data_IF_105972936826
#
_entry.id   IF_105972936826
#
_cell.length_a   1.000
_cell.length_b   1.000
_cell.length_c   1.000
_cell.angle_alpha   90.00
_cell.angle_beta   90.00
_cell.angle_gamma   90.00
#
_symmetry.space_group_name_H-M   'P 1'
#
loop_
_entity.id
_entity.type
_entity.pdbx_description
1 polymer ?
#
# COMPACT_ATOMS: atom_id res chain seq x y z
N UNK A 1 -18.75 13.89 -14.84
CA UNK A 1 -17.08 14.11 -14.97
C UNK A 1 -16.29 14.27 -13.69
N UNK A 2 -15.65 13.54 -12.70
CA UNK A 2 -15.59 11.96 -12.67
C UNK A 2 -16.40 11.62 -11.58
N UNK A 3 -16.04 10.47 -11.22
CA UNK A 3 -16.38 9.17 -10.54
C UNK A 3 -15.64 9.00 -9.33
N UNK A 4 -15.87 9.47 -8.12
CA UNK A 4 -15.42 9.54 -7.11
C UNK A 4 -15.53 8.42 -6.02
N UNK A 5 -16.17 7.43 -6.78
CA UNK A 5 -15.86 6.17 -6.11
C UNK A 5 -14.68 5.06 -6.13
N UNK A 6 -13.68 5.78 -7.11
CA UNK A 6 -12.10 5.24 -6.75
C UNK A 6 -11.32 5.44 -5.90
N UNK A 7 -12.04 6.60 -5.12
CA UNK A 7 -10.82 7.26 -3.87
C UNK A 7 -11.73 6.18 -2.69
N UNK A 8 -12.32 5.36 -2.25
CA UNK A 8 -13.04 4.59 -1.47
C UNK A 8 -12.32 3.30 -1.41
N UNK A 9 -11.82 2.55 -0.61
CA UNK A 9 -11.49 1.83 -0.82
C UNK A 9 -12.79 0.05 -0.46
N UNK A 10 -13.16 0.04 -1.77
CA UNK A 10 -14.62 -0.84 -1.62
C UNK A 10 -14.58 -2.60 -0.50
N UNK A 11 -15.50 -2.71 -0.05
CA UNK A 11 -15.45 -4.22 0.38
C UNK A 11 -14.93 -5.11 -0.36
N UNK A 12 -15.86 -5.37 -1.60
CA UNK A 12 -14.86 -6.45 -2.89
C UNK A 12 -13.34 -5.95 -2.48
N UNK A 13 -12.56 -5.09 -2.80
CA UNK A 13 -11.48 -4.98 -2.80
C UNK A 13 -10.82 -5.70 -1.50
N UNK A 14 -11.56 -4.94 -0.39
CA UNK A 14 -10.66 -5.45 0.66
C UNK A 14 -10.91 -6.89 1.35
N UNK A 15 -11.97 -7.67 0.23
CA UNK A 15 -11.96 -9.30 0.46
C UNK A 15 -10.44 -9.65 -0.68
N UNK A 16 -10.76 -9.30 -1.54
CA UNK A 16 -9.37 -9.78 -2.61
C UNK A 16 -8.21 -9.48 -1.93
N UNK A 17 -7.94 -8.48 -1.35
CA UNK A 17 -6.50 -7.70 -1.16
C UNK A 17 -6.52 -8.94 0.33
N UNK A 18 -7.52 -9.46 1.12
CA UNK A 18 -6.73 -9.65 2.49
C UNK A 18 -7.02 -11.35 2.30
N UNK A 19 -6.85 -11.81 1.09
CA UNK A 19 -6.95 -13.11 0.49
C UNK A 19 -5.86 -13.45 -0.42
N UNK A 20 -5.34 -12.83 -1.04
CA UNK A 20 -4.24 -12.47 -1.87
C UNK A 20 -2.70 -12.22 -1.27
N UNK A 21 -3.04 -11.20 -0.15
CA UNK A 21 -1.77 -11.32 0.64
C UNK A 21 -1.56 -12.34 1.97
N UNK A 22 -2.33 -13.18 1.89
CA UNK A 22 -2.40 -14.14 3.12
C UNK A 22 -2.44 -13.42 4.38
N UNK A 23 -3.21 -11.92 4.47
CA UNK A 23 -3.11 -11.49 5.86
C UNK A 23 -4.45 -12.34 6.70
N UNK A 24 -4.93 -13.30 6.37
CA UNK A 24 -5.78 -14.26 6.88
C UNK A 24 -5.57 -15.98 7.33
N UNK A 25 -4.25 -16.20 6.60
CA UNK A 25 -4.06 -17.49 6.58
C UNK A 25 -2.62 -17.72 7.67
N UNK A 26 -1.85 -16.63 7.96
CA UNK A 26 -0.62 -16.43 8.78
C UNK A 26 -1.27 -16.36 10.21
N UNK A 27 -0.78 -17.80 10.76
CA UNK A 27 -1.17 -17.56 12.34
C UNK A 27 -0.30 -16.74 13.09
N UNK A 28 0.78 -16.24 12.32
CA UNK A 28 1.92 -15.42 12.99
C UNK A 28 1.22 -13.94 12.77
N UNK A 29 0.42 -13.29 11.73
CA UNK A 29 0.21 -11.82 11.88
C UNK A 29 -1.37 -12.08 11.42
N UNK A 30 -2.39 -11.25 12.29
CA UNK A 30 -3.65 -11.05 12.00
C UNK A 30 -3.69 -9.75 11.47
N UNK A 31 -3.39 -9.63 10.02
CA UNK A 31 -3.80 -7.74 9.17
C UNK A 31 -5.39 -7.94 9.09
N UNK A 32 -5.96 -7.86 10.54
CA UNK A 32 -7.66 -7.43 10.22
C UNK A 32 -7.46 -6.49 9.36
N UNK A 33 -8.96 -6.33 8.66
CA UNK A 33 -9.71 -5.16 7.54
C UNK A 33 -9.20 -3.77 7.94
N UNK A 34 -9.16 -3.69 9.08
CA UNK A 34 -8.37 -2.36 9.97
C UNK A 34 -7.04 -2.02 9.01
N UNK A 35 -6.08 -2.63 9.19
CA UNK A 35 -4.95 -2.56 8.51
C UNK A 35 -4.63 -2.20 7.17
N UNK A 36 -5.70 -3.31 6.38
CA UNK A 36 -5.68 -3.07 4.91
C UNK A 36 -6.29 -1.50 4.69
N UNK A 37 -7.36 -0.87 5.58
CA UNK A 37 -7.72 0.34 5.60
C UNK A 37 -6.89 1.63 5.73
N UNK A 38 -6.15 1.12 6.76
CA UNK A 38 -4.63 2.24 7.04
C UNK A 38 -3.64 2.09 6.46
N UNK A 39 -3.63 1.09 5.70
CA UNK A 39 -2.74 1.11 4.45
C UNK A 39 -2.90 1.54 3.56
N UNK A 40 -4.04 1.67 2.96
CA UNK A 40 -4.82 2.41 2.01
C UNK A 40 -4.81 3.92 2.12
N UNK A 41 -5.16 4.51 3.37
CA UNK A 41 -4.81 6.03 3.81
C UNK A 41 -3.48 6.35 3.63
N UNK A 42 -2.59 5.25 4.23
CA UNK A 42 -1.15 5.80 4.07
C UNK A 42 -0.41 5.66 2.38
N UNK A 43 -1.47 4.80 1.71
CA UNK A 43 -1.12 5.06 0.09
C UNK A 43 -1.28 6.15 -0.05
N UNK A 44 -2.76 7.11 0.32
CA UNK A 44 -3.11 7.88 -0.37
C UNK A 44 -2.47 9.45 0.05
N UNK A 45 -1.89 9.15 1.42
CA UNK A 45 -1.44 10.25 2.06
C UNK A 45 0.26 10.38 1.19
N UNK A 46 0.77 9.28 0.59
CA UNK A 46 1.98 9.54 -0.23
C UNK A 46 1.55 9.56 -1.75
N UNK A 47 0.47 9.37 -2.22
CA UNK A 47 0.14 9.76 -3.38
C UNK A 47 -0.42 11.17 -3.64
N UNK A 48 0.52 12.32 -3.46
CA UNK A 48 0.11 13.70 -3.61
C UNK A 48 -0.64 14.07 -4.30
N UNK A 49 0.04 13.78 -5.64
CA UNK A 49 -1.18 13.87 -7.36
C UNK A 49 -1.96 13.44 -6.98
N UNK A 50 -2.92 12.21 -6.72
CA UNK A 50 -3.96 11.48 -6.17
C UNK A 50 -3.86 10.36 -7.91
N UNK A 51 -2.54 10.29 -8.42
CA UNK A 51 -2.56 9.41 -9.53
C UNK A 51 -3.08 8.13 -9.49
N UNK A 52 -3.03 7.51 -8.26
CA UNK A 52 -3.81 6.06 -8.17
C UNK A 52 -2.63 5.22 -7.88
N UNK A 53 -1.43 5.82 -7.93
CA UNK A 53 0.20 5.10 -7.83
C UNK A 53 1.25 5.96 -7.14
N UNK A 54 2.24 5.07 -6.47
CA UNK A 54 3.10 5.18 -5.88
C UNK A 54 4.66 5.37 -6.86
N UNK A 55 5.14 6.22 -7.33
CA UNK A 55 6.85 6.33 -7.98
C UNK A 55 7.90 6.21 -6.69
N UNK A 56 8.86 5.36 -7.16
CA UNK A 56 10.19 5.86 -6.11
C UNK A 56 10.63 6.94 -5.03
N UNK A 57 10.13 7.90 -5.65
CA UNK A 57 10.08 9.44 -4.86
C UNK A 57 9.03 9.51 -4.15
N UNK A 58 7.94 9.01 -4.42
CA UNK A 58 6.92 8.61 -3.24
C UNK A 58 7.27 7.97 -1.74
N UNK A 59 7.92 6.92 -2.42
CA UNK A 59 8.72 5.99 -1.23
C UNK A 59 9.56 6.77 -0.03
N UNK A 60 10.38 7.51 -0.94
CA UNK A 60 11.51 7.80 -0.41
C UNK A 60 11.03 9.52 0.51
N UNK A 61 9.78 9.55 0.55
CA UNK A 61 9.08 10.63 1.61
C UNK A 61 8.50 9.69 3.00
N UNK A 62 8.91 8.40 2.61
CA UNK A 62 9.29 8.12 4.03
C UNK A 62 10.15 7.90 4.83
N UNK A 63 10.11 8.48 5.93
CA UNK A 63 11.29 8.85 6.91
C UNK A 63 12.03 7.57 6.86
N UNK A 64 11.47 7.35 8.09
CA UNK A 64 11.84 5.06 8.38
C UNK A 64 12.17 4.68 7.10
N UNK A 65 12.25 5.22 5.87
CA UNK A 65 12.93 4.11 5.23
C UNK A 65 13.96 4.79 4.29
N UNK A 66 14.07 6.61 4.37
CA UNK A 66 15.23 6.78 3.84
C UNK A 66 16.48 7.37 4.74
N UNK A 67 15.94 5.99 6.22
CA UNK A 67 17.27 6.15 6.90
C UNK A 67 17.41 4.40 6.93
N UNK A 68 16.90 3.95 6.28
CA UNK A 68 17.12 2.29 6.77
C UNK A 68 18.37 2.18 4.90
N UNK A 69 19.33 1.54 5.54
CA UNK A 69 20.33 1.04 5.47
C UNK A 69 20.45 0.23 3.85
N UNK A 70 18.95 -0.86 3.64
CA UNK A 70 18.56 -1.20 2.80
C UNK A 70 16.78 -0.67 2.06
N UNK A 71 16.56 0.58 2.68
CA UNK A 71 16.00 1.90 2.03
C UNK A 71 15.74 0.96 0.58
N UNK A 72 16.74 1.78 -0.23
CA UNK A 72 16.81 1.58 -1.88
C UNK A 72 16.41 -0.03 -2.58
N UNK A 73 17.19 -0.80 -1.76
CA UNK A 73 16.47 -2.29 -2.63
C UNK A 73 15.25 -2.72 -2.27
N UNK A 74 14.59 -2.37 -0.45
CA UNK A 74 13.31 -2.43 -0.48
C UNK A 74 12.07 -1.89 -1.62
N UNK A 75 13.25 -0.40 -1.50
CA UNK A 75 11.94 0.02 -2.75
C UNK A 75 11.96 -0.49 -4.12
N UNK A 76 12.96 -0.68 -4.76
CA UNK A 76 13.54 -1.65 -5.96
C UNK A 76 12.46 -2.78 -5.66
N UNK A 77 12.26 -3.40 -4.64
CA UNK A 77 11.85 -4.46 -4.60
C UNK A 77 10.31 -4.54 -5.10
N UNK A 78 9.67 -3.48 -5.15
CA UNK A 78 8.43 -3.00 -4.90
C UNK A 78 7.74 -2.79 -6.59
N UNK A 79 9.16 -2.27 -7.65
CA UNK A 79 9.17 -2.21 -8.84
C UNK A 79 9.79 -3.80 -9.45
N UNK A 80 10.26 -4.29 -8.93
CA UNK A 80 10.68 -5.31 -9.78
C UNK A 80 10.08 -6.13 -10.18
N UNK A 81 9.58 -6.55 -11.59
CA UNK A 81 9.05 -7.37 -12.54
C UNK A 81 8.87 -8.29 -12.16
N UNK A 82 7.37 -8.86 -11.56
CA UNK A 82 7.17 -10.46 -11.71
C UNK A 82 6.35 -10.65 -13.11
#
# INVERSE_FOLDING_TARGET
MGNSSSLMLQEDEIQVISAETGFLLSSFVSVSRNQIVRLYSRFLSLDKQGRGYLDRDDFLRIPELAINPLGDRIVDAFFTET
#
